data_IF_012282115303
#
_entry.id   IF_012282115303
#
_cell.length_a   1.000
_cell.length_b   1.000
_cell.length_c   1.000
_cell.angle_alpha   90.00
_cell.angle_beta   90.00
_cell.angle_gamma   90.00
#
_symmetry.space_group_name_H-M   'P 1'
#
loop_
_entity.id
_entity.type
_entity.pdbx_description
1 polymer ?
#
# COMPACT_ATOMS: atom_id res chain seq x y z
N UNK A 1 1.23 -4.70 0.67
CA UNK A 1 -0.19 -3.29 0.10
C UNK A 1 -0.68 -3.97 1.56
N UNK A 2 -1.58 -5.08 1.26
CA UNK A 2 -2.70 -5.58 2.38
C UNK A 2 -2.36 -5.20 3.74
N UNK A 3 -1.10 -5.44 4.58
CA UNK A 3 -0.65 -5.09 5.80
C UNK A 3 -0.67 -3.84 6.09
N UNK A 4 -0.25 -3.25 5.27
CA UNK A 4 -0.18 -1.45 5.54
C UNK A 4 -1.53 -0.78 5.89
N UNK A 5 -2.13 -0.93 4.58
CA UNK A 5 -3.84 -0.64 4.32
C UNK A 5 -4.76 -1.14 5.52
N UNK A 6 -4.56 -2.17 6.08
CA UNK A 6 -5.12 -3.05 7.41
C UNK A 6 -4.90 -2.41 8.36
N UNK A 7 -3.89 -1.21 8.81
CA UNK A 7 -3.66 -0.40 9.87
C UNK A 7 -2.97 -2.16 10.85
N UNK A 8 -2.43 -2.89 9.80
CA UNK A 8 -1.55 -3.92 10.77
C UNK A 8 -2.45 -5.05 11.20
N UNK A 9 -3.63 -4.98 10.82
CA UNK A 9 -4.78 -6.12 11.11
C UNK A 9 -5.95 -5.63 11.97
N UNK A 10 -5.31 -4.35 12.40
CA UNK A 10 -6.36 -3.63 13.40
C UNK A 10 -8.02 -2.91 12.92
N UNK A 11 -7.51 -2.44 11.73
CA UNK A 11 -8.50 -2.62 10.59
C UNK A 11 -9.51 -0.39 11.58
N UNK A 12 -8.90 -0.16 12.27
CA UNK A 12 -8.78 0.97 12.96
C UNK A 12 -9.27 2.32 12.16
N UNK A 13 -8.12 2.35 11.40
CA UNK A 13 -7.70 3.37 10.92
C UNK A 13 -7.51 2.87 9.32
N UNK A 14 -8.06 1.81 8.74
CA UNK A 14 -7.83 1.04 7.66
C UNK A 14 -8.59 0.02 7.13
N UNK A 15 -8.69 -0.20 5.72
CA UNK A 15 -9.50 -1.18 5.11
C UNK A 15 -9.07 -2.75 4.57
N UNK A 16 -9.63 -3.38 4.08
CA UNK A 16 -9.64 -4.73 3.39
C UNK A 16 -9.45 -4.09 2.13
N UNK A 17 -7.86 -5.02 1.89
CA UNK A 17 -7.65 -4.95 0.44
C UNK A 17 -7.69 -6.50 -0.14
N UNK A 18 -8.71 -6.91 -1.22
CA UNK A 18 -8.76 -7.29 -1.98
C UNK A 18 -8.94 -7.38 -3.60
N UNK A 19 -8.74 -9.09 -3.55
CA UNK A 19 -8.05 -9.96 -4.99
C UNK A 19 -9.38 -10.45 -5.59
N UNK A 20 -9.30 -10.18 -6.98
CA UNK A 20 -10.14 -10.60 -7.80
C UNK A 20 -9.90 -11.38 -8.82
N UNK A 21 -10.50 -12.04 -9.99
CA UNK A 21 -9.88 -12.51 -11.54
C UNK A 21 -9.06 -13.47 -11.17
N UNK A 22 -8.34 -13.70 -12.36
CA UNK A 22 -7.25 -14.72 -12.48
C UNK A 22 -6.45 -14.63 -11.31
N UNK A 23 -6.35 -15.26 -10.16
CA UNK A 23 -5.14 -15.54 -9.31
C UNK A 23 -3.88 -16.49 -9.73
N UNK A 24 -3.40 -17.08 -11.05
CA UNK A 24 -2.58 -17.38 -11.43
C UNK A 24 -1.56 -16.25 -11.70
N UNK A 25 -1.94 -14.73 -11.80
CA UNK A 25 -0.62 -13.82 -12.24
C UNK A 25 -0.32 -12.89 -10.91
N UNK A 26 -0.86 -13.46 -9.94
CA UNK A 26 0.38 -13.16 -8.88
C UNK A 26 1.45 -14.10 -8.70
N UNK A 27 1.73 -14.61 -9.15
CA UNK A 27 3.28 -15.12 -9.45
C UNK A 27 4.61 -14.56 -9.77
N UNK A 28 3.81 -14.09 -11.11
CA UNK A 28 4.39 -13.63 -12.22
C UNK A 28 5.28 -11.90 -11.68
N UNK A 29 6.35 -11.64 -12.22
CA UNK A 29 6.90 -10.15 -11.84
C UNK A 29 6.49 -9.07 -12.59
N UNK A 30 6.48 -8.11 -11.07
CA UNK A 30 6.15 -6.93 -11.35
C UNK A 30 6.46 -6.21 -12.58
N UNK A 31 7.76 -6.09 -12.86
CA UNK A 31 8.15 -5.36 -14.58
C UNK A 31 7.28 -5.71 -15.91
N UNK A 32 6.80 -6.55 -15.39
CA UNK A 32 5.55 -7.32 -17.28
C UNK A 32 4.65 -6.31 -17.01
N UNK A 33 4.14 -5.50 -16.08
CA UNK A 33 3.19 -5.12 -15.64
C UNK A 33 3.25 -3.05 -15.41
N UNK A 34 4.31 -2.78 -14.85
CA UNK A 34 4.92 -1.71 -14.74
C UNK A 34 6.19 -0.90 -14.86
N UNK A 35 6.78 -2.11 -15.66
CA UNK A 35 8.14 -1.78 -16.58
C UNK A 35 9.45 -2.12 -15.48
N UNK A 36 10.78 -2.00 -16.11
CA UNK A 36 11.76 -1.73 -15.09
C UNK A 36 12.78 -0.99 -14.77
N UNK A 37 12.81 -0.17 -13.52
CA UNK A 37 13.56 0.90 -13.41
C UNK A 37 15.30 0.56 -13.07
N UNK A 38 16.08 0.80 -13.74
CA UNK A 38 17.43 0.05 -13.15
C UNK A 38 18.47 0.93 -12.25
N UNK A 39 17.73 2.02 -11.97
CA UNK A 39 18.03 2.06 -10.28
C UNK A 39 17.52 1.44 -8.90
N UNK A 40 16.75 0.92 -9.36
CA UNK A 40 16.43 -0.22 -8.30
C UNK A 40 17.08 -2.08 -8.71
N UNK A 41 18.27 -1.67 -9.74
CA UNK A 41 18.74 -3.15 -10.10
C UNK A 41 19.37 -3.92 -8.98
N UNK A 42 19.76 -3.21 -7.82
CA UNK A 42 20.22 -4.02 -6.52
C UNK A 42 19.47 -3.98 -5.20
N UNK A 43 18.52 -3.43 -5.35
CA UNK A 43 17.36 -3.46 -4.72
C UNK A 43 16.86 -4.97 -4.38
N UNK A 44 17.09 -5.59 -3.10
CA UNK A 44 16.81 -6.97 -2.79
C UNK A 44 15.55 -6.85 -1.78
N UNK A 45 14.79 -7.82 -2.19
CA UNK A 45 13.32 -8.05 -1.27
C UNK A 45 13.56 -7.75 0.29
N UNK A 46 14.98 -7.57 0.78
CA UNK A 46 15.16 -7.59 2.24
C UNK A 46 15.23 -6.21 2.74
N UNK A 47 15.50 -5.30 1.32
CA UNK A 47 15.96 -4.03 1.51
C UNK A 47 15.15 -2.94 1.84
N UNK A 48 14.33 -3.14 1.50
CA UNK A 48 12.97 -2.33 1.57
C UNK A 48 12.09 -3.06 3.40
N UNK A 49 12.30 -1.56 3.49
CA UNK A 49 11.51 -1.35 5.22
C UNK A 49 10.41 -2.62 4.84
N UNK A 50 10.53 -3.72 6.09
CA UNK A 50 9.68 -4.89 5.92
C UNK A 50 7.86 -3.94 6.74
N UNK A 51 6.65 -4.22 6.01
CA UNK A 51 5.96 -3.62 6.34
C UNK A 51 5.66 -3.58 8.22
N UNK A 52 6.14 -4.43 8.63
CA UNK A 52 6.07 -4.23 10.16
C UNK A 52 6.79 -3.31 10.86
N UNK A 53 7.92 -2.68 10.07
CA UNK A 53 8.71 -1.77 10.25
C UNK A 53 8.20 -0.40 9.71
N UNK A 54 7.19 -0.35 9.26
CA UNK A 54 6.75 0.99 8.38
C UNK A 54 6.03 1.47 9.76
N UNK A 55 6.31 2.85 10.20
CA UNK A 55 4.94 3.81 11.15
C UNK A 55 3.76 3.84 10.84
N UNK A 56 3.13 3.36 11.30
CA UNK A 56 1.57 3.73 11.01
C UNK A 56 1.16 5.45 11.30
N UNK A 57 0.77 5.53 9.94
CA UNK A 57 0.13 6.33 9.13
C UNK A 57 -1.02 7.31 9.73
N UNK A 58 -0.85 8.71 10.42
CA UNK A 58 -2.32 8.79 10.71
C UNK A 58 -3.56 8.82 8.97
N UNK A 59 -4.47 8.82 9.41
CA UNK A 59 -5.67 9.04 7.35
C UNK A 59 -6.82 9.67 7.97
N UNK A 60 -7.33 10.08 6.77
CA UNK A 60 -8.87 10.86 7.04
C UNK A 60 -9.62 9.78 6.15
N UNK A 61 -10.98 9.37 6.16
CA UNK A 61 -11.59 9.29 5.77
C UNK A 61 -11.94 9.91 4.41
N UNK A 62 -11.90 8.58 3.25
CA UNK A 62 -12.05 9.85 1.97
C UNK A 62 -13.36 10.46 1.87
N UNK A 63 -14.39 10.25 2.56
CA UNK A 63 -15.42 10.74 2.34
C UNK A 63 -15.73 12.65 3.41
N UNK A 64 -14.73 12.68 4.30
CA UNK A 64 -14.45 13.77 4.90
C UNK A 64 -13.14 14.63 4.52
N UNK A 65 -12.48 14.16 4.10
CA UNK A 65 -11.36 14.62 3.08
C UNK A 65 -11.43 15.87 2.31
N UNK A 66 -12.65 16.21 1.66
CA UNK A 66 -12.77 17.65 1.53
C UNK A 66 -13.19 18.10 2.38
N UNK A 67 -14.12 17.94 3.49
CA UNK A 67 -14.57 19.09 4.68
C UNK A 67 -13.64 19.76 5.59
N UNK A 68 -12.13 18.19 5.99
CA UNK A 68 -10.64 18.62 6.48
C UNK A 68 -10.17 19.65 5.53
N UNK A 69 -10.22 19.87 4.69
CA UNK A 69 -9.75 20.52 3.35
C UNK A 69 -10.58 22.38 3.75
N UNK A 70 -11.74 21.92 3.21
CA UNK A 70 -12.24 23.12 3.53
C UNK A 70 -12.19 23.88 4.68
N UNK A 71 -11.94 23.16 5.92
CA UNK A 71 -12.09 23.91 7.49
C UNK A 71 -10.69 24.41 8.15
N UNK A 72 -9.37 24.00 7.15
CA UNK A 72 -8.23 24.71 7.00
C UNK A 72 -7.15 25.29 6.40
N UNK A 73 -8.64 25.57 5.58
CA UNK A 73 -8.06 26.54 4.39
C UNK A 73 -8.21 28.13 4.91
#
# INVERSE_FOLDING_TARGET
VKNRTSDRSTYNLGSHVMQYGNKSMRVERLYLYQGYDPANANATDNALPQQQHLAPMEVVNQRDADLVFLWQK
#
